data_IF_046311784823
#
_entry.id   IF_046311784823
#
_cell.length_a   1.000
_cell.length_b   1.000
_cell.length_c   1.000
_cell.angle_alpha   90.00
_cell.angle_beta   90.00
_cell.angle_gamma   90.00
#
_symmetry.space_group_name_H-M   'P 1'
#
loop_
_entity.id
_entity.type
_entity.pdbx_description
1 polymer ?
#
# COMPACT_ATOMS: atom_id res chain seq x y z
N UNK A 1 -3.78 -9.30 4.92
CA UNK A 1 -3.07 -10.64 6.26
C UNK A 1 -4.16 -10.76 7.38
N UNK A 2 -4.73 -10.09 8.16
CA UNK A 2 -5.80 -9.60 8.47
C UNK A 2 -6.93 -9.82 7.85
N UNK A 3 -7.17 -9.08 7.13
CA UNK A 3 -8.12 -9.17 6.44
C UNK A 3 -8.50 -10.29 5.65
N UNK A 4 -8.70 -11.59 5.48
CA UNK A 4 -8.83 -12.68 4.82
C UNK A 4 -9.55 -12.55 3.92
N UNK A 5 -11.01 -11.94 3.92
CA UNK A 5 -11.85 -11.69 2.79
C UNK A 5 -12.38 -10.73 2.27
N UNK A 6 -10.97 -10.03 2.28
CA UNK A 6 -11.08 -8.48 1.34
C UNK A 6 -12.40 -8.10 1.44
N UNK A 7 -12.61 -7.50 2.64
CA UNK A 7 -14.24 -7.14 3.00
C UNK A 7 -14.07 -5.26 3.86
N UNK A 8 -12.87 -5.16 3.81
CA UNK A 8 -12.83 -3.70 4.51
C UNK A 8 -12.57 -4.32 5.93
N UNK A 9 -12.43 -5.34 6.52
CA UNK A 9 -12.73 -5.54 8.05
C UNK A 9 -12.38 -6.82 8.53
N UNK A 10 -11.65 -6.62 9.67
CA UNK A 10 -10.79 -7.76 10.48
C UNK A 10 -11.49 -7.97 11.52
N UNK A 11 -11.80 -9.56 11.48
CA UNK A 11 -13.08 -10.30 12.36
C UNK A 11 -11.69 -11.01 13.62
N UNK A 12 -12.47 -10.90 15.01
CA UNK A 12 -11.50 -11.66 15.97
C UNK A 12 -11.16 -12.81 15.03
N UNK A 13 -11.55 -13.75 14.96
CA UNK A 13 -11.14 -14.52 14.31
C UNK A 13 -9.94 -14.77 13.32
N UNK A 14 -9.85 -14.03 12.66
CA UNK A 14 -9.07 -13.51 11.58
C UNK A 14 -7.44 -12.90 11.81
N UNK A 15 -8.04 -12.13 12.80
CA UNK A 15 -6.94 -11.53 13.86
C UNK A 15 -6.26 -12.67 15.01
N UNK A 16 -6.50 -13.69 15.41
CA UNK A 16 -6.18 -14.88 16.28
C UNK A 16 -5.48 -15.58 15.45
N UNK A 17 -5.75 -15.89 13.94
CA UNK A 17 -5.48 -17.04 12.99
C UNK A 17 -4.62 -15.74 12.61
N UNK A 18 -4.06 -14.47 12.13
CA UNK A 18 -2.78 -13.89 12.34
C UNK A 18 -1.81 -13.77 13.24
N UNK A 19 -2.65 -13.82 14.37
CA UNK A 19 -1.11 -14.18 15.78
C UNK A 19 -1.07 -15.48 15.51
N UNK A 20 -1.20 -16.58 15.21
CA UNK A 20 -0.89 -17.74 15.19
C UNK A 20 0.13 -17.48 14.17
N UNK A 21 -0.04 -17.48 13.00
CA UNK A 21 0.72 -17.30 11.64
C UNK A 21 2.23 -16.46 11.52
N UNK A 22 2.00 -14.79 12.29
CA UNK A 22 2.87 -13.60 12.23
C UNK A 22 3.11 -13.78 13.49
N UNK A 23 2.54 -13.88 14.31
CA UNK A 23 3.05 -13.45 16.34
C UNK A 23 4.57 -13.71 16.58
N UNK A 24 5.11 -14.50 15.75
CA UNK A 24 6.78 -15.07 16.38
C UNK A 24 7.63 -13.70 15.91
N UNK A 25 7.04 -12.76 14.95
CA UNK A 25 7.41 -11.93 14.66
C UNK A 25 7.53 -10.60 15.04
N UNK A 26 8.72 -9.93 15.81
CA UNK A 26 9.11 -9.23 16.48
C UNK A 26 8.25 -7.61 16.27
N UNK A 27 8.63 -7.34 14.93
CA UNK A 27 7.73 -6.06 13.93
C UNK A 27 6.10 -6.17 14.54
N UNK A 28 5.67 -7.55 14.19
CA UNK A 28 4.16 -7.66 14.60
C UNK A 28 3.92 -7.77 15.77
N UNK A 29 4.35 -8.09 16.82
CA UNK A 29 4.22 -7.87 18.08
C UNK A 29 4.53 -6.50 18.56
N UNK A 30 5.28 -5.86 18.45
CA UNK A 30 5.31 -4.14 18.37
C UNK A 30 4.04 -3.30 17.44
N UNK A 31 3.97 -3.87 16.04
CA UNK A 31 2.59 -3.25 16.00
C UNK A 31 1.54 -3.62 16.76
N UNK A 32 0.93 -4.67 17.22
CA UNK A 32 -0.20 -4.95 17.83
C UNK A 32 -0.64 -4.97 18.97
N UNK A 33 1.01 -4.46 19.48
CA UNK A 33 0.94 -4.00 21.10
C UNK A 33 0.49 -2.30 21.10
N UNK A 34 1.50 -1.42 20.36
CA UNK A 34 1.48 -0.59 20.42
C UNK A 34 -0.46 0.11 19.59
N UNK A 35 -1.19 -0.65 18.89
CA UNK A 35 -2.38 -0.63 18.71
C UNK A 35 -3.31 -1.01 19.26
N UNK A 36 -2.83 -1.75 20.73
CA UNK A 36 -3.92 -2.10 21.50
C UNK A 36 -5.06 -2.99 20.92
N UNK A 37 -5.05 -3.82 19.56
CA UNK A 37 -5.41 -5.00 18.72
C UNK A 37 -6.02 -5.47 19.85
N UNK A 38 -4.82 -6.18 20.72
CA UNK A 38 -5.69 -7.67 21.28
C UNK A 38 -6.39 -6.90 22.47
N UNK A 39 -6.38 -5.41 23.17
CA UNK A 39 -7.57 -5.19 24.27
C UNK A 39 -8.98 -4.83 23.63
N UNK A 40 -8.54 -4.51 22.41
CA UNK A 40 -10.00 -4.29 21.09
C UNK A 40 -11.15 -5.70 21.12
N UNK A 41 -10.07 -6.53 20.92
CA UNK A 41 -11.11 -7.63 20.45
C UNK A 41 -11.16 -8.78 21.44
N UNK A 42 -10.74 -8.71 22.87
CA UNK A 42 -10.81 -8.66 24.38
C UNK A 42 -12.25 -8.23 24.55
N UNK A 43 -12.67 -6.59 24.15
CA UNK A 43 -13.46 -6.18 24.67
C UNK A 43 -14.77 -5.69 24.00
N UNK A 44 -14.76 -6.19 22.60
CA UNK A 44 -15.51 -6.44 22.00
C UNK A 44 -15.59 -7.66 21.02
N UNK A 45 -16.83 -8.18 20.43
CA UNK A 45 -17.06 -9.01 19.51
C UNK A 45 -17.15 -8.46 18.06
N UNK A 46 -17.04 -7.58 17.82
CA UNK A 46 -17.26 -6.94 16.49
C UNK A 46 -16.49 -6.52 15.59
N UNK A 47 -16.66 -6.81 14.14
CA UNK A 47 -15.78 -6.38 13.52
C UNK A 47 -15.07 -5.00 13.34
N UNK A 48 -13.71 -5.24 13.37
CA UNK A 48 -12.55 -3.72 13.49
C UNK A 48 -12.17 -3.53 11.49
N UNK A 49 -13.31 -2.23 11.23
CA UNK A 49 -13.36 -2.10 9.95
C UNK A 49 -11.96 -1.17 9.49
N UNK A 50 -11.36 -1.14 8.34
CA UNK A 50 -9.73 -0.38 8.04
C UNK A 50 -9.93 1.19 8.77
N UNK A 51 -11.08 1.94 8.53
CA UNK A 51 -11.44 3.18 9.07
C UNK A 51 -10.92 2.77 11.05
N UNK A 52 -11.91 2.22 11.11
CA UNK A 52 -11.17 1.98 12.59
C UNK A 52 -10.03 1.47 13.19
N UNK A 53 -9.40 0.59 12.65
CA UNK A 53 -8.13 0.29 12.72
C UNK A 53 -7.07 1.54 12.51
N UNK A 54 -7.75 2.61 11.30
CA UNK A 54 -6.39 3.42 10.73
C UNK A 54 -6.98 4.65 12.40
N UNK A 55 -8.36 4.64 13.05
CA UNK A 55 -8.39 5.35 14.09
C UNK A 55 -7.65 5.34 15.13
N UNK A 56 -7.32 3.42 15.37
CA UNK A 56 -6.86 3.27 16.52
C UNK A 56 -5.09 3.54 16.23
N UNK A 57 -4.55 3.40 15.13
CA UNK A 57 -3.43 3.81 14.59
C UNK A 57 -3.30 4.81 14.53
N UNK A 58 -3.69 6.23 14.27
CA UNK A 58 -3.40 7.25 13.96
C UNK A 58 -5.01 8.16 14.89
N UNK A 59 -4.71 8.05 16.50
CA UNK A 59 -6.07 8.81 16.65
C UNK A 59 -6.39 10.12 16.54
N UNK A 60 -5.36 11.49 16.18
CA UNK A 60 -5.09 12.41 15.76
C UNK A 60 -4.80 12.98 14.45
N UNK A 61 -5.19 11.66 13.34
CA UNK A 61 -5.52 12.14 12.06
C UNK A 61 -6.88 13.05 11.81
N UNK A 62 -6.45 13.97 11.27
CA UNK A 62 -8.04 14.70 10.10
C UNK A 62 -8.52 14.08 9.74
N UNK A 63 -9.63 14.24 9.18
CA UNK A 63 -10.46 14.06 7.77
C UNK A 63 -9.67 13.88 6.65
N UNK A 64 -9.22 14.67 5.93
CA UNK A 64 -8.04 14.70 4.78
C UNK A 64 -7.47 13.85 4.63
N UNK A 65 -6.06 13.77 6.15
CA UNK A 65 -5.35 12.54 6.39
C UNK A 65 -6.20 11.36 6.68
N UNK A 66 -6.80 10.85 7.12
CA UNK A 66 -7.62 9.66 6.72
C UNK A 66 -7.90 9.00 5.77
N UNK A 67 -8.41 10.07 4.55
CA UNK A 67 -8.81 10.03 3.58
C UNK A 67 -7.69 9.50 2.84
N UNK A 68 -6.14 10.01 3.02
CA UNK A 68 -4.90 10.00 2.38
C UNK A 68 -4.74 8.48 2.78
N UNK A 69 -4.63 8.06 4.20
CA UNK A 69 -4.45 6.58 4.61
C UNK A 69 -5.49 5.85 3.92
N UNK A 70 -6.44 6.22 4.09
CA UNK A 70 -7.56 5.08 3.12
C UNK A 70 -6.97 4.82 1.38
N UNK A 71 -6.91 5.97 1.05
CA UNK A 71 -6.14 6.04 -0.63
C UNK A 71 -4.61 4.77 -0.53
N UNK A 72 -4.16 5.14 0.66
CA UNK A 72 -2.66 4.23 0.72
C UNK A 72 -2.94 3.06 0.85
N UNK A 73 -3.97 2.68 1.32
CA UNK A 73 -4.76 1.60 1.92
C UNK A 73 -4.98 0.35 0.96
N UNK A 74 -5.89 1.42 -0.22
CA UNK A 74 -6.10 0.83 -1.26
C UNK A 74 -4.95 0.69 -2.40
N UNK A 75 -4.85 1.65 -2.39
CA UNK A 75 -3.25 1.47 -3.53
C UNK A 75 -2.32 0.23 -3.37
N UNK A 76 -1.88 -0.04 -1.79
CA UNK A 76 -1.40 -1.17 -1.30
C UNK A 76 -2.15 -2.68 -1.49
N UNK A 77 -3.63 -2.79 -1.40
CA UNK A 77 -4.29 -3.65 -1.63
C UNK A 77 -4.02 -3.82 -3.68
N UNK A 78 -4.26 -2.96 -4.60
CA UNK A 78 -3.85 -3.23 -5.99
C UNK A 78 -2.41 -3.67 -6.45
N UNK A 79 -1.44 -3.27 -5.06
CA UNK A 79 0.20 -3.66 -5.65
C UNK A 79 -0.21 -5.73 -5.39
N UNK A 80 -0.81 -5.50 -4.22
CA UNK A 80 -0.89 -7.23 -3.58
C UNK A 80 -1.67 -8.03 -4.56
N UNK A 81 -2.81 -7.45 -5.11
CA UNK A 81 -3.38 -8.18 -6.52
C UNK A 81 -2.73 -8.60 -7.52
N UNK A 82 -1.51 -7.45 -8.08
CA UNK A 82 -0.52 -7.89 -8.93
C UNK A 82 0.37 -9.00 -8.45
N UNK A 83 0.80 -9.09 -7.57
CA UNK A 83 1.81 -10.16 -6.77
C UNK A 83 1.30 -11.83 -7.37
N UNK A 84 2.62 -11.68 -7.88
CA UNK A 84 2.39 -13.58 -8.64
C UNK A 84 1.73 -14.36 -7.93
N UNK A 85 1.81 -14.54 -6.57
CA UNK A 85 1.21 -15.29 -5.36
C UNK A 85 -0.28 -15.53 -5.67
N UNK A 86 -0.85 -14.38 -6.21
CA UNK A 86 -2.41 -14.36 -6.93
C UNK A 86 -2.52 -14.91 -8.24
N UNK A 87 -1.67 -15.43 -8.98
CA UNK A 87 -2.15 -15.43 -10.60
C UNK A 87 -2.83 -14.71 -11.26
N UNK A 88 -2.18 -13.62 -10.61
CA UNK A 88 -2.72 -12.46 -12.12
C UNK A 88 -2.98 -12.84 -13.55
N UNK A 89 -4.25 -12.85 -14.06
CA UNK A 89 -4.28 -13.39 -15.15
C UNK A 89 -4.51 -12.46 -16.18
N UNK A 90 -5.03 -10.70 -15.68
CA UNK A 90 -5.04 -9.85 -16.60
C UNK A 90 -6.76 -10.31 -17.40
N UNK A 91 -7.46 -11.21 -16.59
CA UNK A 91 -8.77 -11.26 -16.68
C UNK A 91 -9.44 -10.21 -16.32
N UNK A 92 -10.71 -9.74 -16.88
CA UNK A 92 -11.66 -8.69 -17.56
C UNK A 92 -12.35 -7.91 -15.54
N UNK A 93 -12.19 -9.18 -14.80
CA UNK A 93 -13.30 -9.34 -13.78
C UNK A 93 -12.26 -8.79 -12.73
N UNK A 94 -10.70 -9.12 -12.73
CA UNK A 94 -9.63 -8.93 -12.12
C UNK A 94 -9.10 -7.22 -12.55
N UNK A 95 -9.53 -7.35 -13.93
CA UNK A 95 -8.88 -5.75 -14.40
C UNK A 95 -9.74 -4.64 -13.79
N UNK A 96 -11.08 -5.16 -13.74
CA UNK A 96 -12.44 -4.36 -13.01
C UNK A 96 -11.97 -3.87 -11.76
N UNK A 97 -11.69 -4.76 -11.05
CA UNK A 97 -11.28 -4.56 -9.28
C UNK A 97 -10.25 -3.61 -8.98
N UNK A 98 -9.06 -4.07 -10.23
CA UNK A 98 -7.88 -2.95 -10.20
C UNK A 98 -8.26 -1.55 -10.78
N UNK A 99 -9.53 -1.57 -11.12
CA UNK A 99 -9.73 -0.53 -11.68
C UNK A 99 -10.54 0.63 -10.62
N UNK A 100 -11.49 -0.28 -10.42
CA UNK A 100 -12.31 -0.26 -8.76
C UNK A 100 -11.56 0.77 -7.72
N UNK A 101 -10.29 -0.03 -7.28
CA UNK A 101 -9.25 0.43 -6.16
C UNK A 101 -8.63 1.55 -6.66
N UNK A 102 -8.47 1.46 -8.13
CA UNK A 102 -7.52 2.93 -8.58
C UNK A 102 -8.62 4.02 -8.66
N UNK A 103 -10.15 4.06 -8.59
CA UNK A 103 -10.98 5.10 -8.74
C UNK A 103 -10.56 5.77 -7.20
N UNK A 104 -10.85 7.18 -7.59
CA UNK A 104 -10.91 8.20 -6.25
C UNK A 104 -12.08 8.33 -5.44
N UNK A 105 -12.81 8.35 -4.58
CA UNK A 105 -14.18 7.98 -4.21
C UNK A 105 -15.16 9.66 -4.35
N UNK A 106 -14.06 10.51 -4.54
CA UNK A 106 -14.93 11.90 -4.65
C UNK A 106 -14.47 12.71 -6.01
N UNK A 107 -14.31 12.43 -7.22
CA UNK A 107 -14.92 12.75 -8.54
C UNK A 107 -15.87 12.28 -8.81
N UNK A 108 -16.64 13.22 -9.78
CA UNK A 108 -17.73 12.58 -10.04
C UNK A 108 -17.33 12.04 -11.58
N UNK A 109 -16.57 11.79 -12.19
CA UNK A 109 -15.91 11.54 -13.38
C UNK A 109 -15.52 10.02 -12.81
N UNK A 110 -15.84 9.34 -13.50
CA UNK A 110 -15.34 7.49 -13.33
C UNK A 110 -13.95 7.42 -13.55
N UNK A 111 -13.01 8.09 -13.40
CA UNK A 111 -11.79 7.71 -14.25
C UNK A 111 -10.66 7.84 -12.95
N UNK A 112 -9.86 6.86 -13.66
CA UNK A 112 -8.42 7.09 -12.90
C UNK A 112 -7.34 8.36 -13.15
N UNK A 113 -6.94 8.76 -12.12
CA UNK A 113 -5.56 9.61 -11.90
C UNK A 113 -4.42 8.52 -12.57
N UNK A 114 -3.56 9.01 -13.67
CA UNK A 114 -2.49 8.15 -13.97
C UNK A 114 -1.15 8.46 -12.97
N UNK A 115 -1.26 9.56 -12.31
CA UNK A 115 -0.24 9.55 -11.10
C UNK A 115 -0.59 8.54 -9.80
N UNK A 116 -1.66 7.69 -9.81
CA UNK A 116 -1.89 6.99 -8.81
C UNK A 116 -1.36 5.54 -9.43
N UNK A 117 -1.25 5.41 -10.45
CA UNK A 117 -0.50 4.14 -10.86
C UNK A 117 0.71 3.99 -10.83
N UNK A 118 1.58 5.77 -10.95
CA UNK A 118 2.39 5.35 -10.61
C UNK A 118 3.37 5.19 -9.26
N UNK A 119 2.32 5.69 -8.34
CA UNK A 119 2.55 5.84 -7.04
C UNK A 119 2.17 5.25 -6.13
N UNK A 120 1.17 4.07 -6.95
CA UNK A 120 1.39 2.48 -6.27
C UNK A 120 2.24 1.55 -6.81
N UNK A 121 3.48 2.27 -7.82
CA UNK A 121 4.24 1.31 -8.28
C UNK A 121 3.57 0.25 -9.30
N UNK A 122 2.47 0.35 -10.23
CA UNK A 122 1.68 -0.64 -11.02
C UNK A 122 2.27 -0.42 -12.02
N UNK A 123 2.94 0.57 -12.35
CA UNK A 123 3.54 0.78 -13.68
C UNK A 123 4.36 2.27 -13.53
N UNK A 124 5.97 1.66 -14.35
CA UNK A 124 6.70 3.18 -14.35
C UNK A 124 6.06 4.08 -15.00
N UNK A 125 6.79 5.49 -14.71
CA UNK A 125 6.27 6.54 -15.67
C UNK A 125 6.70 6.05 -17.60
N UNK A 126 7.83 5.23 -17.60
CA UNK A 126 8.41 4.79 -18.87
C UNK A 126 7.50 3.74 -19.80
N UNK A 127 6.72 2.85 -18.72
CA UNK A 127 6.32 1.05 -19.07
C UNK A 127 4.26 2.64 -19.33
N UNK A 128 4.25 3.46 -18.47
CA UNK A 128 3.00 4.16 -18.91
C UNK A 128 3.28 5.27 -20.36
N UNK A 129 4.33 5.91 -20.67
CA UNK A 129 4.42 6.74 -21.48
C UNK A 129 4.55 5.68 -22.54
N UNK A 130 5.00 4.78 -22.66
CA UNK A 130 5.15 3.61 -23.87
C UNK A 130 3.07 2.60 -24.14
N UNK A 131 2.72 2.85 -22.66
CA UNK A 131 1.29 2.46 -23.20
C UNK A 131 0.41 3.51 -23.59
N UNK A 132 0.46 4.31 -23.10
CA UNK A 132 -0.35 5.89 -23.84
C UNK A 132 0.39 6.19 -25.22
N UNK A 133 1.21 6.08 -25.35
CA UNK A 133 1.76 6.89 -26.59
C UNK A 133 2.30 8.18 -26.53
N UNK A 134 2.05 8.83 -27.70
CA UNK A 134 1.82 10.49 -27.80
C UNK A 134 0.36 10.84 -27.10
N UNK A 135 -0.39 10.12 -26.37
CA UNK A 135 -2.10 10.55 -25.89
C UNK A 135 -1.21 11.30 -24.98
N UNK A 136 -2.91 13.06 -24.77
CA UNK A 136 -2.94 13.91 -23.68
C UNK A 136 -3.06 13.08 -22.35
N UNK A 137 -2.41 13.14 -21.33
CA UNK A 137 -2.65 12.60 -20.23
C UNK A 137 -4.39 13.15 -19.52
N UNK A 138 -5.10 12.10 -20.29
CA UNK A 138 -6.74 12.30 -20.39
C UNK A 138 -7.17 11.53 -19.17
N UNK A 139 -7.66 11.58 -18.02
CA UNK A 139 -8.32 10.58 -17.30
C UNK A 139 -8.75 9.47 -17.88
N UNK A 140 -8.33 8.12 -17.76
CA UNK A 140 -8.71 7.00 -17.87
C UNK A 140 -9.94 6.09 -18.20
N UNK A 141 -10.80 5.63 -18.66
CA UNK A 141 -11.84 5.36 -18.66
C UNK A 141 -11.55 3.54 -18.41
N UNK A 142 -12.84 3.18 -17.87
CA UNK A 142 -12.15 1.21 -17.71
C UNK A 142 -12.20 0.77 -18.96
N UNK A 143 -12.69 1.01 -20.09
CA UNK A 143 -12.04 0.72 -21.76
C UNK A 143 -10.94 1.13 -22.13
N UNK A 144 -10.51 2.45 -22.03
CA UNK A 144 -9.07 3.05 -21.79
C UNK A 144 -8.15 1.70 -21.34
N UNK A 145 -8.58 1.94 -20.14
CA UNK A 145 -7.74 0.87 -19.09
C UNK A 145 -7.78 -0.32 -19.41
N UNK A 146 -8.80 -1.08 -20.00
CA UNK A 146 -8.74 -2.30 -20.54
C UNK A 146 -7.84 -2.76 -21.93
N UNK A 147 -8.25 -1.18 -22.82
CA UNK A 147 -7.19 -1.34 -23.97
C UNK A 147 -5.57 -0.94 -23.93
N UNK A 148 -5.70 0.10 -22.95
CA UNK A 148 -4.08 0.60 -23.12
C UNK A 148 -2.80 -0.33 -22.03
N UNK A 149 -3.61 -0.14 -21.09
CA UNK A 149 -2.95 -0.77 -19.58
C UNK A 149 -2.67 -2.58 -19.47
N UNK A 150 -3.70 -3.09 -20.35
CA UNK A 150 -3.92 -4.35 -20.23
C UNK A 150 -3.15 -5.18 -20.62
N UNK A 151 -2.39 -4.98 -22.09
CA UNK A 151 -1.04 -5.69 -22.61
C UNK A 151 0.14 -5.97 -21.31
N UNK A 152 0.58 -4.62 -21.40
CA UNK A 152 1.69 -4.42 -20.28
C UNK A 152 1.51 -5.30 -19.02
N UNK A 153 0.35 -4.98 -18.45
CA UNK A 153 -0.18 -5.43 -17.04
C UNK A 153 0.07 -7.21 -16.99
N UNK A 154 -0.37 -7.46 -18.64
CA UNK A 154 -0.31 -8.99 -18.53
C UNK A 154 1.25 -9.66 -19.03
N UNK A 155 1.95 -8.76 -19.54
CA UNK A 155 3.33 -9.07 -19.80
C UNK A 155 4.18 -8.98 -18.58
N UNK A 156 4.15 -7.97 -17.56
CA UNK A 156 4.30 -7.72 -16.28
C UNK A 156 4.28 -8.48 -15.38
N UNK A 157 3.17 -9.28 -15.47
CA UNK A 157 2.53 -9.42 -14.48
C UNK A 157 2.02 -11.18 -14.35
N UNK A 158 1.64 -11.75 -15.45
CA UNK A 158 0.96 -12.87 -15.66
C UNK A 158 1.93 -14.10 -16.35
N UNK A 159 3.64 -13.23 -16.00
CA UNK A 159 4.35 -14.31 -16.41
C UNK A 159 5.03 -14.83 -14.87
N UNK A 160 4.51 -16.53 -14.95
CA UNK A 160 4.70 -16.99 -13.94
C UNK A 160 6.06 -18.00 -13.42
N UNK A 161 6.57 -18.09 -12.68
CA UNK A 161 7.77 -18.68 -11.96
C UNK A 161 8.84 -17.84 -12.68
N UNK A 162 9.43 -16.49 -12.57
CA UNK A 162 10.99 -16.55 -12.23
C UNK A 162 11.11 -16.75 -10.58
N UNK A 163 11.80 -17.90 -10.64
CA UNK A 163 12.41 -18.29 -9.52
C UNK A 163 12.89 -16.72 -8.41
N UNK A 164 12.36 -16.88 -7.35
CA UNK A 164 12.10 -15.82 -6.22
C UNK A 164 13.39 -15.70 -5.75
N UNK A 165 13.98 -14.75 -6.60
CA UNK A 165 15.30 -14.03 -5.91
C UNK A 165 14.78 -13.23 -4.36
N UNK A 166 15.82 -13.63 -3.16
CA UNK A 166 15.36 -12.63 -2.41
C UNK A 166 15.08 -11.19 -1.96
N UNK A 167 15.33 -10.76 -3.38
CA UNK A 167 16.12 -9.21 -3.44
C UNK A 167 14.76 -8.01 -3.27
N UNK A 168 13.90 -8.48 -2.77
CA UNK A 168 12.67 -7.38 -2.95
C UNK A 168 12.76 -7.08 -1.44
N UNK A 169 12.93 -7.71 -0.63
CA UNK A 169 13.06 -8.00 0.91
C UNK A 169 14.32 -6.90 1.41
N UNK A 170 15.49 -6.58 0.26
CA UNK A 170 16.71 -5.99 0.29
C UNK A 170 16.21 -4.28 0.17
N UNK A 171 15.44 -4.18 -1.06
CA UNK A 171 15.26 -3.07 -1.32
C UNK A 171 14.37 -2.21 -0.12
N UNK A 172 13.44 -2.40 0.61
CA UNK A 172 12.52 -1.87 1.13
C UNK A 172 13.50 -1.56 2.96
N UNK A 173 14.87 -2.08 3.18
CA UNK A 173 15.04 -2.14 4.18
C UNK A 173 16.17 -1.23 3.84
N UNK A 174 16.52 -1.17 2.73
CA UNK A 174 17.49 -0.08 2.60
C UNK A 174 17.28 1.66 2.40
N UNK A 175 15.82 1.51 1.61
CA UNK A 175 15.37 2.78 1.76
C UNK A 175 14.50 3.10 3.34
N UNK A 176 14.37 2.47 4.13
CA UNK A 176 13.92 2.71 5.85
C UNK A 176 15.08 3.06 6.45
N UNK A 177 16.41 2.70 5.76
CA UNK A 177 17.87 3.07 5.94
C UNK A 177 18.00 4.55 5.48
N UNK A 178 17.75 4.63 4.02
CA UNK A 178 18.26 6.19 3.83
C UNK A 178 17.33 6.99 4.79
N UNK A 179 16.04 6.73 4.44
CA UNK A 179 15.04 7.64 4.92
C UNK A 179 15.27 7.64 6.91
N UNK A 180 15.88 7.16 7.48
CA UNK A 180 16.41 7.42 8.63
C UNK A 180 17.71 7.97 8.63
N UNK A 181 18.69 8.10 7.69
CA UNK A 181 19.68 8.66 7.52
C UNK A 181 19.63 10.53 7.35
N UNK A 182 18.74 10.09 6.24
CA UNK A 182 17.79 11.83 6.27
C UNK A 182 17.04 12.46 7.21
N UNK A 183 16.75 11.60 8.48
CA UNK A 183 16.03 12.27 9.78
C UNK A 183 17.30 12.50 10.83
N UNK A 184 18.32 11.90 10.50
CA UNK A 184 19.45 12.35 11.46
C UNK A 184 19.24 13.30 11.88
N UNK A 185 19.06 14.59 13.28
CA UNK A 185 19.12 15.36 13.72
C UNK A 185 20.89 15.91 13.36
N UNK A 186 21.15 17.36 12.97
CA UNK A 186 22.71 17.51 12.63
C UNK A 186 23.33 17.58 14.13
N UNK A 187 24.37 17.53 14.11
CA UNK A 187 25.27 16.90 15.38
C UNK A 187 25.09 18.29 16.13
N UNK A 188 24.72 18.31 17.32
CA UNK A 188 25.00 19.57 17.87
C UNK A 188 26.55 20.37 18.13
N UNK A 189 26.08 21.36 17.46
CA UNK A 189 27.25 22.21 17.24
C UNK A 189 28.31 22.37 18.52
N UNK A 190 29.28 21.81 18.67
CA UNK A 190 30.13 21.95 19.78
C UNK A 190 30.12 23.65 20.27
N UNK A 191 30.16 23.98 21.56
CA UNK A 191 29.78 25.02 21.86
C UNK A 191 31.76 24.98 22.07
N UNK A 192 32.28 26.32 20.89
CA UNK A 192 33.67 26.66 21.28
C UNK A 192 33.99 27.48 22.43
N UNK A 193 34.79 26.98 23.67
CA UNK A 193 34.74 27.59 24.50
C UNK A 193 36.05 28.39 24.41
N UNK A 194 35.77 30.48 24.14
CA UNK A 194 36.63 31.19 24.18
C UNK A 194 37.01 30.98 25.60
N UNK A 195 38.14 30.18 25.47
CA UNK A 195 39.22 31.09 26.63
C UNK A 195 40.10 32.27 26.33
N UNK A 196 39.51 33.18 27.39
CA UNK A 196 39.95 34.64 27.07
C UNK A 196 40.98 34.53 28.01
N UNK A 197 41.75 34.90 28.34
CA UNK A 197 43.35 34.93 28.66
C UNK A 197 43.53 36.44 29.04
#
# INVERSE_FOLDING_TARGET
AMDVRDVGSVRRKDFVWALGSLGARLDFQKAMNRLQLSAHFHSTAEDLSLEGFLRLAFPSASTAEMATLRRWADLRKVYLLLKPRHGFSAQRMELQRLFELLLEDEVDDVCISLGDIVQSQILTQEELRQALGDRDPTPVTFEDFCQLLKPILAQKYSVTEVSLSPEWRSGVRQRLSLAREELAPAAPVEPQLLCCS
#
